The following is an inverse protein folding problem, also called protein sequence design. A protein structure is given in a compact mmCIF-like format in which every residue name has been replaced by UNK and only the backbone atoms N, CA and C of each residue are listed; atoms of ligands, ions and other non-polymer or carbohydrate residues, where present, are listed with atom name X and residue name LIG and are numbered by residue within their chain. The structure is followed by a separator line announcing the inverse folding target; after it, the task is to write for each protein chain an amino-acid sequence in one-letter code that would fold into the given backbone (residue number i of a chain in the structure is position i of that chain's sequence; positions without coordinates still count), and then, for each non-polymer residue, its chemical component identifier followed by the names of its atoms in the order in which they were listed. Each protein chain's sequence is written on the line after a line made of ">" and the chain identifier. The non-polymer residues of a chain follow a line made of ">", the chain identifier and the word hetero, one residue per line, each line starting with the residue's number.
data_IF_846040029834
#
_entry.id   IF_846040029834
#
_cell.length_a   1.000
_cell.length_b   1.000
_cell.length_c   1.000
_cell.angle_alpha   90.00
_cell.angle_beta   90.00
_cell.angle_gamma   90.00
#
_symmetry.space_group_name_H-M   'P 1'
#
loop_
_entity.id
_entity.type
_entity.pdbx_description
1 polymer ?
#
# COMPACT_ATOMS: atom_id res chain seq x y z
N UNK A 1 -4.41 -24.47 -11.29
CA UNK A 1 -5.01 -24.90 -10.00
C UNK A 1 -6.41 -24.91 -10.13
N UNK A 2 -6.61 -23.10 -10.11
CA UNK A 2 -8.13 -22.77 -9.94
C UNK A 2 -8.83 -23.21 -11.90
N UNK A 3 -8.14 -22.86 -12.95
CA UNK A 3 -8.35 -23.46 -13.78
C UNK A 3 -9.04 -24.87 -14.00
N UNK A 4 -8.49 -25.36 -13.26
CA UNK A 4 -8.72 -27.28 -13.25
C UNK A 4 -9.57 -27.18 -12.23
N UNK A 5 -9.88 -26.47 -11.04
CA UNK A 5 -10.74 -27.29 -10.17
C UNK A 5 -12.14 -26.21 -11.30
N UNK A 6 -12.19 -25.52 -11.74
CA UNK A 6 -13.52 -24.49 -12.09
C UNK A 6 -13.68 -25.72 -13.37
N UNK A 7 -13.31 -26.28 -13.94
CA UNK A 7 -13.31 -26.96 -15.13
C UNK A 7 -14.25 -25.99 -16.49
N UNK A 8 -14.93 -26.50 -17.88
CA UNK A 8 -15.68 -25.65 -18.29
C UNK A 8 -17.02 -24.65 -18.14
N UNK A 9 -17.60 -25.00 -16.99
CA UNK A 9 -18.30 -24.67 -16.82
C UNK A 9 -18.51 -24.14 -15.53
N UNK A 10 -17.78 -23.54 -14.91
CA UNK A 10 -17.67 -22.53 -13.76
C UNK A 10 -17.86 -21.47 -14.41
N UNK A 11 -18.36 -20.43 -13.09
CA UNK A 11 -18.41 -19.32 -13.08
C UNK A 11 -17.75 -18.97 -11.92
N UNK A 12 -16.16 -18.04 -12.71
CA UNK A 12 -15.35 -17.56 -11.67
C UNK A 12 -15.48 -15.95 -11.44
N UNK A 13 -15.56 -15.70 -9.97
CA UNK A 13 -15.23 -14.35 -9.45
C UNK A 13 -13.40 -14.57 -8.55
N UNK A 14 -13.20 -12.98 -9.55
CA UNK A 14 -11.61 -12.74 -9.08
C UNK A 14 -12.02 -11.36 -8.66
N UNK A 15 -11.21 -11.23 -7.53
CA UNK A 15 -11.00 -9.54 -6.60
C UNK A 15 -9.32 -9.77 -6.77
N UNK A 16 -9.02 -8.75 -7.38
CA UNK A 16 -7.84 -8.31 -7.27
C UNK A 16 -7.42 -6.75 -7.88
N UNK A 17 -5.48 -6.76 -7.46
CA UNK A 17 -5.32 -5.13 -8.20
C UNK A 17 -3.65 -5.62 -8.45
N UNK A 18 -3.83 -5.62 -9.81
CA UNK A 18 -2.36 -5.73 -10.20
C UNK A 18 -1.11 -4.52 -9.96
N UNK A 19 -1.14 -3.57 -9.62
CA UNK A 19 -0.32 -2.73 -9.02
C UNK A 19 0.02 -2.77 -7.83
N UNK A 20 -0.67 -3.85 -6.80
CA UNK A 20 -0.37 -4.28 -5.36
C UNK A 20 -0.01 -5.66 -5.27
N UNK A 21 0.71 -6.35 -6.98
CA UNK A 21 1.50 -7.79 -6.91
C UNK A 21 2.84 -7.61 -6.60
N UNK A 22 2.90 -7.59 -4.99
CA UNK A 22 4.24 -7.29 -4.38
C UNK A 22 5.05 -8.57 -4.06
N UNK A 23 4.72 -9.69 -4.38
CA UNK A 23 4.84 -11.30 -4.29
C UNK A 23 5.42 -11.87 -4.82
N UNK A 24 6.48 -11.21 -6.12
CA UNK A 24 6.91 -11.49 -7.45
C UNK A 24 8.08 -12.40 -6.96
N UNK A 25 8.79 -12.41 -5.95
CA UNK A 25 10.05 -13.07 -5.43
C UNK A 25 9.40 -14.61 -5.09
N UNK A 26 8.14 -14.77 -5.26
CA UNK A 26 7.40 -16.16 -4.38
C UNK A 26 6.13 -16.71 -5.51
N UNK A 27 6.80 -16.07 -6.67
CA UNK A 27 6.20 -16.30 -7.90
C UNK A 27 4.53 -16.09 -8.20
N UNK A 28 4.23 -14.68 -7.31
CA UNK A 28 3.25 -14.30 -7.76
C UNK A 28 3.26 -13.22 -9.47
N UNK A 29 2.86 -13.29 -9.71
CA UNK A 29 2.29 -12.25 -11.44
C UNK A 29 1.27 -11.66 -11.60
N UNK A 30 1.30 -10.76 -11.78
CA UNK A 30 0.43 -9.59 -12.58
C UNK A 30 -0.66 -10.36 -13.55
N UNK A 31 0.41 -10.72 -14.35
CA UNK A 31 -0.73 -11.37 -15.39
C UNK A 31 -1.78 -12.48 -15.11
N UNK A 32 -2.00 -12.79 -14.25
CA UNK A 32 -3.10 -13.89 -13.83
C UNK A 32 -4.55 -12.76 -13.54
N UNK A 33 -4.33 -11.63 -13.55
CA UNK A 33 -5.15 -10.38 -13.33
C UNK A 33 -5.56 -9.47 -14.74
N UNK A 34 -4.27 -9.38 -15.39
CA UNK A 34 -4.12 -8.50 -16.84
C UNK A 34 -4.98 -9.42 -17.78
N UNK A 35 -4.16 -10.82 -18.10
CA UNK A 35 -5.04 -11.46 -18.55
C UNK A 35 -6.05 -12.29 -18.86
N UNK A 36 -6.86 -12.12 -17.54
CA UNK A 36 -7.93 -12.86 -16.90
C UNK A 36 -8.87 -13.02 -17.93
N UNK A 37 -9.52 -12.25 -18.60
CA UNK A 37 -10.55 -12.46 -20.03
C UNK A 37 -10.01 -13.68 -20.75
N UNK A 38 -8.22 -13.76 -20.58
CA UNK A 38 -7.96 -15.14 -21.78
C UNK A 38 -8.27 -15.98 -21.37
N UNK A 39 -7.83 -15.89 -19.24
CA UNK A 39 -8.04 -17.65 -19.14
C UNK A 39 -9.41 -18.20 -18.95
N UNK A 40 -10.52 -17.36 -18.52
CA UNK A 40 -12.17 -17.36 -18.37
C UNK A 40 -12.29 -16.26 -19.34
N UNK A 41 -12.93 -16.90 -20.73
CA UNK A 41 -13.41 -16.31 -21.91
C UNK A 41 -14.99 -16.22 -21.47
N UNK A 42 -15.33 -14.72 -21.76
CA UNK A 42 -16.51 -14.77 -21.02
C UNK A 42 -16.57 -13.91 -19.73
N UNK A 43 -16.00 -13.50 -19.04
CA UNK A 43 -15.64 -12.80 -17.75
C UNK A 43 -15.69 -11.47 -18.26
N UNK A 44 -16.72 -10.45 -17.31
CA UNK A 44 -16.87 -9.20 -17.36
C UNK A 44 -15.97 -8.62 -16.44
N UNK A 45 -15.83 -7.43 -16.56
CA UNK A 45 -15.13 -6.34 -15.70
C UNK A 45 -15.89 -5.65 -14.52
N UNK A 46 -15.58 -5.46 -13.52
CA UNK A 46 -15.88 -4.65 -12.66
C UNK A 46 -14.73 -2.97 -11.84
N UNK A 47 -14.69 -2.41 -12.78
CA UNK A 47 -13.84 -1.71 -12.30
C UNK A 47 -14.29 -0.65 -11.01
N UNK A 48 -13.32 -0.77 -9.72
CA UNK A 48 -13.93 0.32 -8.13
C UNK A 48 -12.91 1.28 -8.67
N UNK A 49 -13.46 2.43 -8.97
CA UNK A 49 -12.61 3.29 -9.11
C UNK A 49 -12.34 4.52 -7.86
N UNK A 50 -13.43 4.04 -6.97
CA UNK A 50 -13.32 5.43 -6.02
C UNK A 50 -12.75 4.75 -4.52
N UNK A 51 -11.86 5.68 -4.56
CA UNK A 51 -10.72 5.46 -3.08
C UNK A 51 -11.30 6.15 -2.06
N UNK A 52 -12.15 5.45 -1.08
CA UNK A 52 -12.56 5.88 0.23
C UNK A 52 -11.56 5.90 1.50
N UNK A 53 -10.36 5.23 1.25
CA UNK A 53 -9.17 5.11 2.10
C UNK A 53 -8.78 6.52 2.23
N UNK A 54 -7.84 7.07 1.04
CA UNK A 54 -7.00 7.99 1.10
C UNK A 54 -7.47 9.43 0.75
N UNK A 55 -6.80 10.29 1.62
CA UNK A 55 -6.82 12.15 1.45
C UNK A 55 -6.51 11.79 -0.24
N UNK A 56 -7.53 12.78 -0.81
CA UNK A 56 -7.31 13.09 -2.22
C UNK A 56 -5.41 13.17 -2.80
N UNK A 57 -5.13 14.41 -2.00
CA UNK A 57 -3.14 14.62 -2.41
C UNK A 57 -1.86 12.88 -2.32
N UNK A 58 -2.52 11.82 -1.34
CA UNK A 58 -2.26 10.39 -1.09
C UNK A 58 -2.37 9.68 -2.32
N UNK A 59 -4.32 10.08 -3.15
CA UNK A 59 -4.10 9.48 -4.17
C UNK A 59 -3.46 10.14 -5.83
N UNK A 60 -3.64 11.14 -5.33
CA UNK A 60 -2.74 11.67 -6.52
C UNK A 60 -1.52 11.45 -7.12
N UNK A 61 -0.56 11.37 -5.92
CA UNK A 61 0.47 11.39 -5.18
C UNK A 61 0.91 9.36 -5.89
N UNK A 62 -0.23 8.63 -5.48
CA UNK A 62 0.20 7.36 -5.78
C UNK A 62 -0.07 7.03 -7.27
N UNK A 63 -0.73 7.54 -7.99
CA UNK A 63 -1.35 7.53 -9.50
C UNK A 63 -0.73 8.05 -9.93
N UNK A 64 0.24 9.07 -9.71
CA UNK A 64 1.47 9.52 -10.37
C UNK A 64 2.26 8.58 -10.66
N UNK A 65 2.92 8.01 -9.34
CA UNK A 65 3.50 6.74 -9.21
C UNK A 65 3.67 5.63 -10.16
N UNK A 66 2.27 5.47 -10.39
CA UNK A 66 1.53 3.84 -10.89
C UNK A 66 1.93 3.77 -12.44
N UNK A 67 1.71 5.70 -12.81
CA UNK A 67 2.11 5.90 -14.24
C UNK A 67 3.01 5.23 -15.43
N UNK A 68 4.04 4.96 -14.57
CA UNK A 68 5.83 4.38 -14.96
C UNK A 68 5.56 3.03 -14.66
N UNK A 69 4.53 2.34 -14.48
CA UNK A 69 4.21 0.76 -14.97
C UNK A 69 4.17 0.82 -15.95
N UNK A 70 4.49 -0.16 -16.87
CA UNK A 70 4.32 -0.73 -18.52
C UNK A 70 3.35 -2.25 -18.75
N UNK A 71 3.02 -2.37 -17.57
CA UNK A 71 2.36 -3.68 -18.01
C UNK A 71 1.06 -3.63 -16.61
N UNK A 72 0.04 -3.04 -16.66
CA UNK A 72 -1.04 -2.87 -15.85
C UNK A 72 -2.36 -2.93 -16.57
N UNK A 73 -3.44 -3.03 -15.59
CA UNK A 73 -4.71 -2.78 -16.22
C UNK A 73 -5.20 -1.14 -16.41
N UNK A 74 -5.71 -0.87 -17.47
CA UNK A 74 -6.27 0.67 -17.26
C UNK A 74 -7.53 0.64 -16.52
N UNK A 75 -7.04 1.53 -15.28
CA UNK A 75 -8.16 2.12 -14.93
C UNK A 75 -7.78 2.91 -13.89
N UNK A 76 -9.07 4.46 -13.66
CA UNK A 76 -9.08 5.26 -12.85
C UNK A 76 -9.11 5.36 -11.69
N UNK A 77 -8.35 5.80 -10.53
CA UNK A 77 -8.92 5.66 -9.06
C UNK A 77 -8.59 7.00 -8.69
N UNK A 78 -9.85 7.25 -8.34
CA UNK A 78 -10.29 8.64 -7.83
C UNK A 78 -10.15 8.83 -6.25
N UNK A 79 -10.25 9.60 -5.57
CA UNK A 79 -10.57 9.81 -4.39
C UNK A 79 -12.23 10.07 -4.43
N UNK A 80 -12.46 9.93 -2.92
CA UNK A 80 -13.64 9.61 -2.70
C UNK A 80 -13.75 11.44 -2.61
N UNK A 81 -15.47 12.24 -2.98
CA UNK A 81 -15.47 13.44 -3.28
C UNK A 81 -15.25 14.12 -1.62
N UNK A 82 -15.76 13.29 -0.52
CA UNK A 82 -15.34 13.94 1.01
C UNK A 82 -14.15 14.31 1.50
N UNK A 83 -13.36 13.97 0.51
CA UNK A 83 -11.78 13.63 1.09
C UNK A 83 -10.63 14.18 -0.45
N UNK A 84 -11.91 14.64 -1.48
CA UNK A 84 -10.96 14.90 -3.27
C UNK A 84 -9.75 16.13 -2.65
N UNK A 85 -10.35 17.07 -2.03
CA UNK A 85 -9.21 18.54 -1.66
C UNK A 85 -8.41 18.46 -0.02
N UNK A 86 -8.69 17.08 0.79
CA UNK A 86 -7.80 16.90 1.40
C UNK A 86 -5.99 16.69 0.82
N UNK A 87 -5.18 17.31 1.64
CA UNK A 87 -3.84 17.00 1.08
C UNK A 87 -3.39 15.97 2.67
N UNK A 88 -1.88 14.99 2.36
CA UNK A 88 -1.82 13.85 3.21
C UNK A 88 -0.77 13.40 3.25
N UNK A 89 0.13 13.95 2.93
CA UNK A 89 1.21 13.53 2.20
C UNK A 89 2.85 14.67 2.69
N UNK A 90 4.13 14.14 3.66
CA UNK A 90 4.97 15.20 3.15
C UNK A 90 6.10 14.24 2.64
N UNK A 91 7.25 15.28 1.50
CA UNK A 91 8.54 14.60 1.31
C UNK A 91 9.64 15.21 2.15
N UNK A 92 10.10 14.52 3.69
CA UNK A 92 11.00 15.17 4.06
C UNK A 92 12.14 15.13 2.66
N UNK A 93 12.98 16.36 2.75
CA UNK A 93 14.33 16.22 2.36
C UNK A 93 15.57 15.41 2.45
N UNK A 94 16.87 15.39 1.67
CA UNK A 94 17.80 15.08 2.51
C UNK A 94 18.57 14.80 3.33
N UNK A 95 18.70 16.02 4.06
CA UNK A 95 19.47 16.96 4.69
C UNK A 95 19.53 16.54 6.31
N UNK A 96 18.79 15.59 6.47
CA UNK A 96 18.39 14.88 7.87
C UNK A 96 18.29 13.45 7.58
N UNK A 97 19.17 12.90 8.55
CA UNK A 97 18.41 11.18 9.11
C UNK A 97 17.45 10.83 9.46
N UNK A 98 16.85 10.04 8.47
CA UNK A 98 15.25 9.43 8.50
C UNK A 98 14.74 9.44 9.59
N UNK A 99 15.49 8.58 10.10
CA UNK A 99 15.00 8.35 12.03
C UNK A 99 15.06 9.72 12.56
N UNK A 100 15.67 11.03 12.79
CA UNK A 100 15.22 12.24 13.39
C UNK A 100 13.82 12.42 12.46
N UNK A 101 13.60 12.69 11.27
CA UNK A 101 12.30 13.06 11.04
C UNK A 101 11.17 11.62 11.30
N UNK A 102 11.22 10.74 11.09
CA UNK A 102 10.36 9.97 11.64
C UNK A 102 10.06 10.07 13.01
N UNK A 103 11.18 9.87 13.97
CA UNK A 103 10.08 10.45 15.29
C UNK A 103 9.50 11.97 15.23
N UNK A 104 10.01 12.51 14.74
CA UNK A 104 9.73 13.82 15.19
C UNK A 104 8.14 13.96 14.79
N UNK A 105 7.75 12.94 13.18
CA UNK A 105 6.36 13.17 12.37
C UNK A 105 5.79 12.22 13.62
N UNK A 106 6.25 11.28 14.11
CA UNK A 106 5.43 10.06 15.33
C UNK A 106 4.74 11.13 16.33
N UNK A 107 6.47 11.82 17.07
CA UNK A 107 5.82 12.75 18.02
C UNK A 107 4.65 13.73 18.10
N UNK A 108 4.71 14.86 16.44
CA UNK A 108 4.13 15.66 16.28
C UNK A 108 2.45 14.68 16.15
N UNK A 109 2.11 13.55 15.18
CA UNK A 109 1.25 13.01 14.87
C UNK A 109 0.58 12.89 16.48
N UNK A 110 1.07 12.57 17.74
CA UNK A 110 0.97 11.95 19.05
C UNK A 110 0.28 13.40 19.81
N UNK A 111 1.49 14.46 19.35
CA UNK A 111 0.69 15.75 20.11
C UNK A 111 -0.77 16.38 19.43
N UNK A 112 -0.63 16.20 18.29
CA UNK A 112 -2.07 16.42 17.51
C UNK A 112 -3.01 15.72 18.32
N UNK A 113 -2.86 14.65 18.74
CA UNK A 113 -4.21 13.65 19.41
C UNK A 113 -4.51 12.47 18.64
N UNK A 114 -3.81 11.67 17.43
CA UNK A 114 -3.86 11.06 17.07
C UNK A 114 -3.55 9.43 17.73
N UNK A 115 -4.17 8.71 17.90
CA UNK A 115 -4.25 7.59 18.54
C UNK A 115 -2.99 6.67 18.22
N UNK A 116 -2.06 6.13 19.25
CA UNK A 116 -0.84 5.63 18.66
C UNK A 116 -1.24 4.28 17.66
N UNK A 117 -2.09 3.84 18.42
CA UNK A 117 -2.77 2.64 16.95
C UNK A 117 -2.89 2.76 15.62
N UNK A 118 -3.07 4.75 15.17
CA UNK A 118 -3.58 4.94 14.37
C UNK A 118 -2.04 5.29 13.73
N UNK A 119 -0.80 4.76 14.09
CA UNK A 119 0.18 5.48 13.83
C UNK A 119 1.25 3.79 13.37
N UNK A 120 1.85 3.87 12.05
CA UNK A 120 2.32 2.89 11.67
C UNK A 120 3.56 3.53 10.72
N UNK A 121 5.10 2.72 11.16
CA UNK A 121 6.47 3.36 10.66
C UNK A 121 6.32 1.71 9.77
N UNK A 122 6.70 2.46 8.44
CA UNK A 122 6.64 1.42 7.43
C UNK A 122 8.20 1.33 6.86
N UNK A 123 9.18 0.00 6.50
CA UNK A 123 10.55 0.29 6.01
C UNK A 123 10.37 -0.63 4.90
N UNK A 124 11.26 -0.63 4.04
CA UNK A 124 11.53 -2.03 2.99
C UNK A 124 12.13 -3.02 3.41
N UNK A 125 13.03 -2.91 4.67
CA UNK A 125 13.79 -4.07 4.99
C UNK A 125 13.77 -4.08 6.71
N UNK A 126 13.29 -5.15 7.35
CA UNK A 126 13.21 -5.11 9.45
C UNK A 126 14.26 -4.42 9.93
N UNK A 127 15.29 -5.03 9.16
CA UNK A 127 16.51 -4.12 9.83
C UNK A 127 16.65 -2.55 9.93
N UNK A 128 16.16 -1.78 8.96
CA UNK A 128 15.81 -0.44 9.06
C UNK A 128 15.05 0.01 10.09
N UNK A 129 13.98 -0.65 10.73
CA UNK A 129 13.21 -0.47 11.82
C UNK A 129 13.97 0.01 13.17
N UNK A 130 14.74 -0.91 13.36
CA UNK A 130 15.81 -1.38 14.47
C UNK A 130 16.60 0.22 14.66
N UNK A 131 16.79 1.23 14.13
CA UNK A 131 17.39 2.25 14.57
C UNK A 131 16.35 3.47 14.74
N UNK A 132 14.90 3.26 14.53
CA UNK A 132 13.61 3.63 14.67
C UNK A 132 13.50 3.15 16.03
N UNK A 133 13.30 2.29 16.24
CA UNK A 133 12.78 1.86 17.28
C UNK A 133 13.39 2.06 18.84
N UNK A 134 14.76 2.28 18.81
CA UNK A 134 15.54 2.96 19.41
C UNK A 134 15.47 4.10 19.89
N UNK A 135 15.41 5.03 18.75
CA UNK A 135 15.22 6.47 18.95
C UNK A 135 13.40 6.80 19.57
N UNK A 136 12.65 6.04 19.34
CA UNK A 136 11.41 6.19 19.89
C UNK A 136 11.59 6.21 20.84
N UNK A 137 12.35 4.85 21.65
CA UNK A 137 12.30 4.23 22.83
C UNK A 137 13.13 5.85 23.38
N UNK A 138 13.94 5.92 23.42
CA UNK A 138 14.80 7.15 23.33
C UNK A 138 13.44 8.34 23.96
N UNK A 139 13.00 8.53 22.98
CA UNK A 139 11.85 9.55 23.33
C UNK A 139 10.28 9.46 24.34
N UNK A 140 10.82 8.18 24.68
CA UNK A 140 9.26 7.60 25.65
C UNK A 140 8.38 7.33 25.17
N UNK A 141 8.02 7.00 23.52
CA UNK A 141 7.10 6.55 22.79
C UNK A 141 7.17 4.83 22.95
N UNK A 142 6.17 4.08 23.16
CA UNK A 142 6.12 2.98 23.09
C UNK A 142 6.05 2.66 21.39
N UNK A 143 6.63 1.10 20.93
CA UNK A 143 6.21 0.60 20.13
C UNK A 143 5.75 -0.79 20.17
N UNK A 144 4.70 -1.27 19.04
CA UNK A 144 4.26 -2.52 18.97
C UNK A 144 4.81 -3.27 17.66
N UNK A 145 5.00 -4.46 17.66
CA UNK A 145 5.57 -4.96 16.07
C UNK A 145 7.19 -4.50 16.05
N UNK A 146 8.21 -5.47 15.69
CA UNK A 146 9.80 -5.30 15.27
C UNK A 146 10.24 -6.41 14.66
N UNK A 147 11.58 -6.36 14.51
CA UNK A 147 12.27 -7.02 14.10
C UNK A 147 12.78 -7.85 15.37
N UNK A 148 11.62 -9.21 15.40
CA UNK A 148 11.66 -10.54 15.80
C UNK A 148 12.21 -11.39 14.87
N UNK A 149 13.08 -12.17 15.29
CA UNK A 149 13.54 -13.92 14.62
C UNK A 149 12.82 -14.74 14.56
N UNK A 150 11.17 -14.43 14.38
CA UNK A 150 10.08 -15.13 13.93
C UNK A 150 9.24 -14.52 12.87
N UNK A 151 8.78 -15.00 11.85
CA UNK A 151 8.41 -14.63 10.39
C UNK A 151 7.05 -15.42 11.25
#
# INVERSE_FOLDING_TARGET
>A
LVRLLAGPDAAVFAVGDDDQTIYGYNGADPTWLIDFATLFPGAGDHPLEVNYRCPGGIVRAADTLLRHNVRRVAKAIRPAPEAADRDGFMVAGAEGTSVATTVQAVQTALAAGTAPHEIAVLTRVNSLLVPVQVALAAAGVPTSGGVGTEF
#
